data_IF_889443918406
#
_entry.id   IF_889443918406
#
_cell.length_a   1.000
_cell.length_b   1.000
_cell.length_c   1.000
_cell.angle_alpha   90.00
_cell.angle_beta   90.00
_cell.angle_gamma   90.00
#
_symmetry.space_group_name_H-M   'P 1'
#
loop_
_entity.id
_entity.type
_entity.pdbx_description
1 polymer ?
#
# COMPACT_ATOMS: atom_id res chain seq x y z
N UNK A 1 6.08 52.87 -10.12
CA UNK A 1 5.26 52.29 -10.56
C UNK A 1 5.74 50.43 -10.80
N UNK A 2 5.69 49.82 -10.20
CA UNK A 2 5.28 48.31 -10.45
C UNK A 2 4.34 47.83 -11.10
N UNK A 3 4.45 47.29 -12.45
CA UNK A 3 3.16 46.52 -12.64
C UNK A 3 2.71 46.00 -12.04
N UNK A 4 1.46 45.77 -11.94
CA UNK A 4 0.20 45.40 -10.95
C UNK A 4 0.00 44.10 -11.39
N UNK A 5 1.36 43.17 -10.52
CA UNK A 5 1.07 41.70 -11.31
C UNK A 5 -0.08 40.77 -10.09
N UNK A 6 -1.12 40.60 -10.65
CA UNK A 6 -1.65 39.41 -9.61
C UNK A 6 -1.82 37.80 -9.93
N UNK A 7 -0.94 38.13 -9.10
CA UNK A 7 -0.50 36.21 -9.35
C UNK A 7 -1.63 35.53 -9.53
N UNK A 8 -1.63 34.48 -10.33
CA UNK A 8 -2.61 33.20 -11.11
C UNK A 8 -3.03 32.60 -9.64
N UNK A 9 -3.84 32.57 -9.35
CA UNK A 9 -4.09 31.71 -8.02
C UNK A 9 -5.41 30.48 -8.93
N UNK A 10 -4.22 29.27 -8.47
CA UNK A 10 -4.93 28.34 -9.10
C UNK A 10 -5.88 27.25 -8.01
N UNK A 11 -5.83 27.32 -6.69
CA UNK A 11 -6.61 26.64 -6.34
C UNK A 11 -6.94 27.66 -4.63
N UNK A 12 -7.88 27.56 -3.72
CA UNK A 12 -7.94 27.52 -2.70
C UNK A 12 -8.41 29.53 -2.63
N UNK A 13 -9.10 30.32 -3.83
CA UNK A 13 -9.64 31.53 -3.77
C UNK A 13 -10.33 31.66 -3.13
N UNK A 14 -12.06 30.82 -3.09
CA UNK A 14 -13.25 30.78 -2.32
C UNK A 14 -12.94 29.69 -0.69
N UNK A 15 -12.37 29.31 -0.70
CA UNK A 15 -11.92 28.21 0.15
C UNK A 15 -11.16 27.63 0.75
N UNK A 16 -10.73 27.44 1.38
CA UNK A 16 -8.63 26.83 1.70
C UNK A 16 -7.76 27.28 1.86
N UNK A 17 -6.03 27.15 1.89
CA UNK A 17 -5.43 28.21 1.16
C UNK A 17 -5.02 27.95 -0.07
N UNK A 18 -4.73 30.10 -0.34
CA UNK A 18 -4.47 29.90 -1.39
C UNK A 18 -3.52 29.55 -2.25
N UNK A 19 -3.54 28.72 -3.47
CA UNK A 19 -2.03 28.40 -4.20
C UNK A 19 -1.65 29.37 -5.10
N UNK A 20 -0.76 30.06 -5.51
CA UNK A 20 -0.68 30.75 -6.57
C UNK A 20 0.97 30.25 -6.86
N UNK A 21 1.11 30.80 -8.11
CA UNK A 21 2.08 30.39 -9.12
C UNK A 21 3.05 31.88 -9.39
N UNK A 22 4.43 32.06 -9.29
CA UNK A 22 4.95 32.94 -10.01
C UNK A 22 5.10 33.46 -11.83
N UNK A 23 5.46 34.17 -12.42
CA UNK A 23 4.91 34.87 -13.43
C UNK A 23 5.22 33.71 -14.61
N UNK A 24 6.62 32.99 -14.43
CA UNK A 24 6.98 32.22 -15.10
C UNK A 24 6.17 30.94 -14.87
N UNK A 25 5.98 30.08 -13.90
CA UNK A 25 5.43 28.60 -13.72
C UNK A 25 3.32 29.25 -13.98
N UNK A 26 3.18 30.23 -13.99
CA UNK A 26 1.37 30.49 -14.64
C UNK A 26 1.55 30.06 -16.11
N UNK A 27 2.58 30.65 -17.08
CA UNK A 27 2.49 30.01 -18.26
C UNK A 27 2.60 28.74 -18.49
N UNK A 28 3.55 28.07 -17.61
CA UNK A 28 3.57 26.15 -17.44
C UNK A 28 2.09 25.37 -17.65
N UNK A 29 1.59 26.51 -16.57
CA UNK A 29 0.47 25.90 -15.69
C UNK A 29 -0.98 26.09 -16.59
N UNK A 30 -0.71 27.02 -17.59
CA UNK A 30 -1.60 27.38 -18.27
C UNK A 30 -1.39 26.53 -19.86
N UNK A 31 -0.17 25.71 -20.02
CA UNK A 31 -0.16 25.00 -20.91
C UNK A 31 -0.36 23.56 -20.57
N UNK A 32 -0.42 23.42 -19.31
CA UNK A 32 -0.75 22.07 -18.74
C UNK A 32 -1.89 21.72 -18.52
N UNK A 33 -2.95 22.85 -18.03
CA UNK A 33 -4.45 22.81 -18.11
C UNK A 33 -5.40 22.50 -18.85
N UNK A 34 -4.85 22.80 -20.55
CA UNK A 34 -5.86 22.18 -21.41
C UNK A 34 -5.58 21.28 -21.69
N UNK A 35 -3.99 20.25 -21.73
CA UNK A 35 -3.67 18.97 -21.58
C UNK A 35 -4.56 18.34 -20.73
N UNK A 36 -4.90 18.36 -19.77
CA UNK A 36 -5.63 17.74 -18.61
C UNK A 36 -6.92 17.41 -18.56
N UNK A 37 -7.56 18.80 -19.01
CA UNK A 37 -8.96 18.95 -19.92
C UNK A 37 -8.84 18.17 -20.63
N UNK A 38 -7.68 18.13 -22.20
CA UNK A 38 -7.77 17.05 -23.08
C UNK A 38 -7.71 15.99 -22.13
N UNK A 39 -7.79 15.54 -21.06
CA UNK A 39 -8.00 13.95 -20.88
C UNK A 39 -5.89 13.23 -20.67
N UNK A 40 -5.24 14.48 -21.22
CA UNK A 40 -3.90 13.78 -20.88
C UNK A 40 -3.68 13.73 -19.43
N UNK A 41 -2.72 12.18 -19.03
CA UNK A 41 -3.00 11.39 -17.28
C UNK A 41 -1.98 12.21 -16.57
N UNK A 42 -0.96 12.63 -17.61
CA UNK A 42 0.04 13.09 -16.57
C UNK A 42 -0.38 14.90 -16.06
N UNK A 43 -0.48 15.46 -17.27
CA UNK A 43 -1.23 16.83 -16.59
C UNK A 43 -2.33 17.10 -15.82
N UNK A 44 -2.83 15.54 -16.18
CA UNK A 44 -4.22 15.91 -14.76
C UNK A 44 -3.77 15.11 -13.30
N UNK A 45 -2.58 14.42 -13.41
CA UNK A 45 -1.78 14.34 -12.09
C UNK A 45 -1.45 15.13 -11.62
N UNK A 46 -0.73 16.21 -12.75
CA UNK A 46 0.19 17.02 -12.08
C UNK A 46 -0.25 18.33 -11.92
N UNK A 47 -1.55 18.74 -12.20
CA UNK A 47 -2.66 19.73 -11.90
C UNK A 47 -3.34 19.71 -10.11
N UNK A 48 -3.58 18.37 -10.33
CA UNK A 48 -4.22 17.87 -9.39
C UNK A 48 -3.86 17.99 -7.93
N UNK A 49 -2.47 17.18 -7.94
CA UNK A 49 -1.78 17.27 -7.03
C UNK A 49 -1.36 18.87 -6.34
N UNK A 50 -0.76 19.43 -7.50
CA UNK A 50 -0.69 20.89 -7.24
C UNK A 50 -1.99 21.78 -6.39
N UNK A 51 -3.19 21.53 -6.86
CA UNK A 51 -4.67 22.18 -6.40
C UNK A 51 -4.49 21.64 -5.25
N UNK A 52 -4.71 20.18 -4.91
CA UNK A 52 -4.62 20.06 -3.46
C UNK A 52 -3.87 20.22 -2.80
N UNK A 53 -2.35 21.18 -2.52
CA UNK A 53 -1.88 22.05 -1.50
C UNK A 53 -3.09 23.19 -0.78
N UNK A 54 -4.22 23.30 -1.52
CA UNK A 54 -5.15 24.28 -0.58
C UNK A 54 -6.03 23.88 0.57
N UNK A 55 -5.52 22.69 0.53
CA UNK A 55 -6.30 22.00 1.74
C UNK A 55 -5.54 21.70 3.04
N UNK A 56 -4.29 22.71 3.29
CA UNK A 56 -3.72 23.41 4.16
C UNK A 56 -2.95 21.69 5.26
N UNK A 57 -2.89 20.40 4.47
CA UNK A 57 -2.26 19.60 5.27
C UNK A 57 -1.17 19.57 4.02
N UNK A 58 0.21 19.29 5.08
CA UNK A 58 1.31 18.98 4.08
C UNK A 58 0.95 17.08 3.96
N UNK A 59 0.55 16.91 2.71
CA UNK A 59 0.21 15.68 1.88
C UNK A 59 1.40 14.85 1.84
N UNK A 60 1.47 13.79 1.89
CA UNK A 60 2.42 13.22 1.72
C UNK A 60 3.07 13.24 0.74
N UNK A 61 2.88 13.76 -0.40
CA UNK A 61 3.34 14.22 -1.49
C UNK A 61 4.41 15.29 -1.50
N UNK A 62 4.54 16.29 -0.35
CA UNK A 62 4.92 17.42 0.51
C UNK A 62 6.46 17.06 1.17
N UNK A 63 7.36 17.39 0.52
CA UNK A 63 8.77 17.09 1.22
C UNK A 63 9.32 18.25 1.63
N UNK A 64 9.94 18.67 3.20
CA UNK A 64 10.24 20.21 3.50
C UNK A 64 11.69 20.07 3.43
N UNK A 65 12.40 20.36 2.57
CA UNK A 65 13.77 20.82 2.44
C UNK A 65 14.34 21.72 3.50
N UNK A 66 15.27 21.40 4.13
CA UNK A 66 16.04 21.66 5.48
C UNK A 66 16.55 22.89 5.05
N UNK A 67 16.46 24.50 3.70
CA UNK A 67 16.84 24.80 3.60
C UNK A 67 16.79 25.82 4.88
N UNK A 68 17.10 26.38 5.09
CA UNK A 68 17.49 27.56 6.60
C UNK A 68 16.38 28.05 6.63
N UNK A 69 15.69 28.21 8.15
CA UNK A 69 14.16 28.89 8.13
C UNK A 69 14.34 30.16 8.20
N UNK A 70 14.60 30.60 7.03
CA UNK A 70 14.16 32.22 7.56
C UNK A 70 12.72 32.42 7.98
N UNK A 71 12.83 33.11 9.38
CA UNK A 71 11.98 33.67 10.25
C UNK A 71 10.16 33.18 9.21
N UNK A 72 10.19 33.49 7.91
CA UNK A 72 9.18 33.94 7.35
C UNK A 72 8.86 32.77 6.15
N UNK A 73 9.34 31.88 5.81
CA UNK A 73 9.15 31.15 4.73
C UNK A 73 9.77 30.04 4.93
N UNK A 74 8.83 28.94 4.78
CA UNK A 74 8.80 27.20 4.99
C UNK A 74 9.15 27.16 3.03
N UNK A 75 10.01 26.23 2.53
CA UNK A 75 10.51 26.16 1.46
C UNK A 75 10.01 24.41 1.13
N UNK A 76 9.69 24.01 0.56
CA UNK A 76 9.07 22.50 0.24
C UNK A 76 9.07 22.31 -1.06
N UNK A 77 9.80 21.18 -1.67
CA UNK A 77 9.70 20.33 -2.61
C UNK A 77 8.57 19.09 -2.79
N UNK A 78 7.55 19.26 -3.66
CA UNK A 78 6.62 18.35 -4.08
C UNK A 78 6.99 17.41 -5.34
N UNK A 79 7.36 16.17 -4.75
CA UNK A 79 7.65 15.01 -6.15
C UNK A 79 6.39 14.61 -6.23
N UNK A 80 6.34 14.60 -7.82
CA UNK A 80 5.33 14.34 -8.72
C UNK A 80 5.70 13.25 -9.85
N UNK A 81 5.29 12.12 -10.29
CA UNK A 81 5.56 11.53 -11.27
C UNK A 81 5.82 12.32 -12.30
N UNK A 82 6.98 12.09 -13.15
CA UNK A 82 7.72 13.29 -14.11
C UNK A 82 7.73 15.06 -13.76
N UNK A 83 7.23 15.19 -12.71
CA UNK A 83 7.29 16.75 -12.23
C UNK A 83 8.18 16.60 -10.69
N UNK A 84 8.95 18.14 -10.52
CA UNK A 84 9.36 18.12 -9.37
C UNK A 84 9.01 19.72 -9.05
N UNK A 85 7.46 20.43 -8.13
CA UNK A 85 7.19 21.48 -7.80
C UNK A 85 8.31 22.08 -6.16
N UNK A 86 8.64 23.19 -6.64
CA UNK A 86 9.18 24.18 -5.92
C UNK A 86 8.19 25.23 -5.41
N UNK A 87 8.13 24.98 -3.77
CA UNK A 87 6.87 25.26 -3.24
C UNK A 87 7.48 26.32 -1.96
N UNK A 88 6.82 27.73 -2.09
CA UNK A 88 7.09 28.30 -0.26
C UNK A 88 5.65 28.27 0.33
N UNK A 89 5.86 28.19 1.69
CA UNK A 89 4.81 28.13 2.40
C UNK A 89 5.19 29.64 3.25
N UNK A 90 4.42 30.82 2.85
CA UNK A 90 4.23 32.11 2.94
C UNK A 90 3.58 32.43 4.23
N UNK A 91 4.33 33.51 5.36
CA UNK A 91 3.34 33.77 6.57
C UNK A 91 2.12 33.98 6.45
N UNK A 92 1.77 34.60 5.70
CA UNK A 92 0.37 34.99 5.33
C UNK A 92 0.08 33.74 5.38
N UNK A 93 0.29 32.35 5.42
CA UNK A 93 -0.28 31.28 5.31
C UNK A 93 -0.74 30.71 3.37
N UNK A 94 -0.29 31.46 2.66
CA UNK A 94 -0.69 31.14 1.36
C UNK A 94 0.75 30.38 0.90
N UNK A 95 0.31 29.33 -0.63
CA UNK A 95 1.56 28.57 -0.72
C UNK A 95 1.89 29.40 -2.52
N UNK A 96 3.10 29.72 -2.44
CA UNK A 96 3.44 29.97 -3.78
C UNK A 96 4.53 28.72 -4.68
N UNK A 97 3.68 28.18 -5.86
CA UNK A 97 4.60 27.05 -6.92
C UNK A 97 5.77 28.58 -7.59
N UNK A 98 7.18 28.48 -7.23
CA UNK A 98 7.88 29.29 -7.73
C UNK A 98 8.76 29.24 -8.73
N UNK A 99 8.94 27.30 -8.72
CA UNK A 99 9.97 27.04 -9.89
C UNK A 99 9.50 25.30 -9.82
N UNK A 100 8.87 24.81 -11.28
CA UNK A 100 9.14 23.77 -11.60
C UNK A 100 9.92 22.67 -12.45
N UNK A 101 10.76 21.90 -12.59
CA UNK A 101 11.00 20.57 -13.62
C UNK A 101 10.59 19.79 -13.96
N UNK A 102 9.63 19.71 -15.37
CA UNK A 102 9.56 18.20 -15.42
C UNK A 102 10.70 17.52 -16.37
N UNK A 103 10.17 16.52 -16.33
CA UNK A 103 11.04 15.09 -16.93
C UNK A 103 10.47 14.79 -18.01
N UNK A 104 10.69 15.39 -19.21
CA UNK A 104 10.35 14.92 -20.57
C UNK A 104 10.25 13.68 -21.02
N UNK A 105 11.34 12.95 -20.32
CA UNK A 105 11.53 11.23 -20.57
C UNK A 105 10.46 10.33 -19.84
N UNK A 106 10.10 11.12 -18.60
CA UNK A 106 9.47 9.98 -18.21
C UNK A 106 8.40 8.94 -18.81
N UNK A 107 7.37 9.40 -19.58
CA UNK A 107 6.52 8.39 -20.08
C UNK A 107 7.31 7.86 -20.93
N UNK A 108 8.44 7.45 -21.83
CA UNK A 108 9.00 6.93 -22.05
C UNK A 108 9.85 6.08 -21.19
N UNK A 109 10.33 6.49 -20.48
CA UNK A 109 10.94 5.40 -19.08
C UNK A 109 9.99 4.51 -18.66
N UNK A 110 9.25 5.12 -18.77
CA UNK A 110 7.54 4.01 -18.36
C UNK A 110 7.10 2.68 -19.36
N UNK A 111 7.08 2.98 -20.58
CA UNK A 111 6.86 2.59 -21.88
C UNK A 111 8.05 1.23 -21.59
N UNK A 112 9.22 1.92 -21.31
CA UNK A 112 10.79 0.76 -21.28
C UNK A 112 10.38 -0.01 -19.87
N UNK A 113 9.49 0.23 -18.59
CA UNK A 113 9.51 -0.63 -17.48
C UNK A 113 11.13 0.15 -17.21
N UNK A 114 10.99 1.23 -17.28
CA UNK A 114 12.27 1.98 -16.47
C UNK A 114 12.17 2.62 -15.57
N UNK A 115 10.79 3.19 -15.26
CA UNK A 115 10.27 3.72 -14.66
C UNK A 115 8.80 3.10 -13.64
N UNK A 116 8.62 3.35 -13.11
CA UNK A 116 7.32 2.88 -12.12
C UNK A 116 6.05 3.10 -13.14
N UNK A 117 4.58 2.05 -13.64
CA UNK A 117 4.22 2.38 -13.86
C UNK A 117 3.11 0.41 -14.28
N UNK A 118 1.75 1.11 -14.97
CA UNK A 118 0.35 0.30 -14.85
C UNK A 118 1.03 -0.61 -16.15
N UNK A 119 1.17 -1.86 -15.97
CA UNK A 119 0.84 -2.41 -17.49
C UNK A 119 -0.08 -3.52 -17.71
N UNK A 120 -0.57 -3.60 -18.71
CA UNK A 120 -1.39 -4.63 -18.81
C UNK A 120 -0.76 -6.06 -19.55
N UNK A 121 -0.90 -7.34 -18.96
CA UNK A 121 -0.17 -8.46 -19.11
C UNK A 121 -1.51 -9.59 -19.76
N UNK A 122 -1.31 -10.00 -21.09
CA UNK A 122 -1.41 -11.33 -21.55
C UNK A 122 -0.68 -11.98 -22.03
N UNK A 123 -1.63 -13.24 -22.20
CA UNK A 123 -0.42 -14.66 -22.43
C UNK A 123 -0.74 -14.63 -24.17
N UNK A 124 0.43 -14.88 -24.46
CA UNK A 124 0.78 -15.04 -26.08
C UNK A 124 1.29 -16.55 -25.96
N UNK A 125 0.45 -17.37 -26.88
CA UNK A 125 1.61 -19.03 -26.31
C UNK A 125 2.04 -19.31 -24.60
N UNK A 126 3.07 -19.47 -24.69
CA UNK A 126 3.83 -19.83 -23.01
C UNK A 126 3.84 -18.65 -22.45
N UNK A 127 3.75 -17.55 -22.99
CA UNK A 127 4.73 -16.31 -22.19
C UNK A 127 3.57 -15.21 -21.92
N UNK A 128 4.22 -14.95 -20.99
CA UNK A 128 3.33 -13.35 -20.43
C UNK A 128 3.98 -12.08 -21.21
N UNK A 129 3.01 -11.34 -21.68
CA UNK A 129 3.76 -9.92 -22.20
C UNK A 129 3.04 -9.25 -21.98
N UNK A 130 3.90 -7.86 -21.32
CA UNK A 130 3.52 -6.87 -20.29
C UNK A 130 3.34 -5.75 -21.41
N UNK A 131 2.09 -5.11 -21.54
CA UNK A 131 2.47 -3.59 -22.42
C UNK A 131 1.73 -2.71 -21.14
N UNK A 132 2.52 -1.23 -21.72
CA UNK A 132 2.19 -0.02 -21.07
C UNK A 132 0.81 0.17 -20.91
N UNK A 133 0.26 0.66 -19.69
CA UNK A 133 -1.25 1.46 -19.81
C UNK A 133 -0.67 3.36 -20.24
N UNK A 134 -1.15 3.91 -20.60
CA UNK A 134 -0.30 5.11 -20.49
C UNK A 134 -1.42 6.35 -19.95
N UNK A 135 -2.69 6.18 -19.65
CA UNK A 135 -4.14 6.63 -18.79
C UNK A 135 -4.17 6.22 -17.34
N UNK A 136 -3.57 5.26 -16.91
CA UNK A 136 -3.40 4.74 -15.80
C UNK A 136 -4.57 3.52 -15.41
N UNK A 137 -5.62 3.46 -16.19
CA UNK A 137 -6.54 2.59 -16.14
C UNK A 137 -6.84 1.28 -16.29
N UNK A 138 -7.24 0.15 -14.90
CA UNK A 138 -7.61 -0.93 -14.87
C UNK A 138 -8.13 -1.75 -16.07
N UNK A 139 -7.89 -2.59 -16.66
CA UNK A 139 -9.22 -3.55 -17.41
C UNK A 139 -10.04 -3.61 -16.91
N UNK A 140 -10.87 -3.83 -17.54
CA UNK A 140 -12.13 -3.70 -17.54
C UNK A 140 -12.59 -5.14 -17.94
N UNK A 141 -12.30 -6.30 -16.55
CA UNK A 141 -12.50 -8.17 -16.97
C UNK A 141 -13.81 -8.26 -15.96
N UNK A 142 -14.25 -9.19 -16.03
CA UNK A 142 -15.39 -9.76 -15.13
C UNK A 142 -14.40 -9.80 -13.83
N UNK A 143 -12.98 -10.48 -13.82
CA UNK A 143 -12.99 -10.42 -12.42
C UNK A 143 -11.13 -9.40 -12.61
N UNK A 144 -11.32 -8.31 -12.43
CA UNK A 144 -10.26 -7.94 -12.34
C UNK A 144 -9.22 -7.98 -11.84
N UNK A 145 -8.04 -8.25 -12.11
CA UNK A 145 -7.03 -8.53 -11.03
C UNK A 145 -5.30 -7.86 -11.41
N UNK A 146 -5.27 -7.19 -10.38
CA UNK A 146 -3.95 -5.94 -10.59
C UNK A 146 -2.96 -6.94 -9.36
N UNK A 147 -1.94 -6.88 -9.96
CA UNK A 147 -0.31 -7.50 -9.57
C UNK A 147 0.25 -6.00 -8.98
N UNK A 148 0.87 -6.14 -7.92
CA UNK A 148 2.27 -4.84 -7.27
C UNK A 148 3.46 -5.43 -7.26
N UNK A 149 3.99 -5.28 -8.15
CA UNK A 149 5.80 -6.22 -7.87
C UNK A 149 6.67 -4.52 -7.87
N UNK A 150 7.39 -5.16 -7.41
CA UNK A 150 9.03 -4.40 -7.69
C UNK A 150 10.09 -5.29 -7.59
N UNK A 151 11.73 -5.20 -7.72
CA UNK A 151 12.70 -5.53 -7.49
C UNK A 151 13.16 -6.61 -8.68
N UNK A 152 12.27 -6.32 -9.82
CA UNK A 152 12.90 -6.92 -11.26
C UNK A 152 13.44 -6.30 -12.09
N UNK A 153 14.62 -6.49 -13.12
CA UNK A 153 15.46 -6.02 -13.91
C UNK A 153 14.23 -5.17 -15.38
N UNK A 154 13.36 -6.33 -15.23
CA UNK A 154 12.01 -5.66 -16.37
C UNK A 154 10.78 -6.61 -16.18
N UNK A 155 9.85 -5.89 -16.61
CA UNK A 155 8.28 -6.24 -16.69
C UNK A 155 7.84 -7.65 -17.22
N UNK A 156 8.73 -8.40 -17.88
CA UNK A 156 8.41 -9.63 -17.94
C UNK A 156 8.72 -10.35 -17.02
N UNK A 157 9.58 -10.13 -16.46
CA UNK A 157 10.40 -10.94 -15.41
C UNK A 157 9.24 -11.26 -13.97
N UNK A 158 9.04 -9.74 -14.05
CA UNK A 158 7.77 -9.41 -12.81
C UNK A 158 6.48 -10.18 -13.80
N UNK A 159 6.30 -9.92 -14.75
CA UNK A 159 4.54 -10.08 -15.39
C UNK A 159 4.76 -12.41 -15.15
N UNK A 160 6.00 -12.89 -15.32
CA UNK A 160 6.00 -14.42 -14.80
C UNK A 160 5.82 -14.54 -13.82
N UNK A 161 6.53 -13.82 -12.87
CA UNK A 161 6.34 -14.12 -11.40
C UNK A 161 4.85 -13.65 -10.75
N UNK A 162 4.69 -12.61 -10.93
CA UNK A 162 3.27 -12.12 -10.85
C UNK A 162 2.15 -13.55 -11.08
N UNK A 163 1.98 -13.75 -12.22
CA UNK A 163 0.93 -14.67 -13.19
C UNK A 163 1.20 -16.11 -11.83
N UNK A 164 2.18 -16.61 -11.47
CA UNK A 164 3.08 -17.94 -10.03
C UNK A 164 1.99 -17.33 -9.04
N UNK A 165 2.40 -15.96 -8.73
CA UNK A 165 1.69 -16.03 -7.19
C UNK A 165 0.10 -15.78 -7.14
N UNK A 166 -0.41 -15.20 -8.24
CA UNK A 166 -1.66 -15.06 -8.79
C UNK A 166 -2.40 -16.44 -8.32
N UNK A 167 -1.34 -17.75 -9.62
CA UNK A 167 -1.95 -18.64 -9.60
C UNK A 167 -2.13 -20.03 -8.17
N UNK A 168 -0.99 -19.39 -7.21
CA UNK A 168 -0.25 -19.78 -6.25
C UNK A 168 -1.43 -19.33 -5.05
N UNK A 169 -1.85 -18.05 -5.20
CA UNK A 169 -3.04 -18.07 -4.03
C UNK A 169 -4.72 -18.35 -4.43
N UNK A 170 -4.48 -19.43 -5.65
CA UNK A 170 -5.75 -20.15 -5.42
C UNK A 170 -7.23 -19.50 -5.53
N UNK A 171 -7.72 -18.18 -5.65
CA UNK A 171 -8.06 -16.77 -5.56
C UNK A 171 -8.77 -17.17 -7.09
N UNK A 172 -8.25 -17.42 -8.17
CA UNK A 172 -8.19 -17.44 -9.36
C UNK A 172 -8.23 -18.81 -10.12
N UNK A 173 -8.72 -19.20 -11.08
CA UNK A 173 -8.42 -20.69 -11.75
C UNK A 173 -7.53 -20.14 -13.52
N UNK A 174 -6.48 -20.92 -13.14
CA UNK A 174 -5.05 -21.19 -13.80
C UNK A 174 -5.99 -20.45 -15.08
N UNK A 175 -6.90 -21.12 -15.75
CA UNK A 175 -8.01 -20.85 -17.22
C UNK A 175 -8.28 -19.44 -17.35
N UNK A 176 -8.94 -19.23 -16.23
CA UNK A 176 -9.19 -17.69 -16.30
C UNK A 176 -8.04 -16.49 -15.97
N UNK A 177 -7.41 -17.03 -15.56
CA UNK A 177 -5.57 -15.87 -16.02
C UNK A 177 -5.41 -16.20 -17.09
N UNK A 178 -4.86 -17.34 -17.55
CA UNK A 178 -4.53 -17.43 -18.72
C UNK A 178 -5.24 -16.93 -20.01
N UNK A 179 -6.64 -16.64 -19.82
CA UNK A 179 -7.38 -16.59 -21.02
C UNK A 179 -7.80 -14.72 -21.05
N UNK A 180 -7.45 -14.20 -19.77
CA UNK A 180 -8.00 -13.15 -19.63
C UNK A 180 -6.92 -11.92 -19.30
N UNK A 181 -5.56 -12.65 -18.76
CA UNK A 181 -4.71 -11.80 -18.19
C UNK A 181 -4.50 -11.07 -17.22
N UNK A 182 -4.17 -10.02 -17.14
CA UNK A 182 -3.88 -9.57 -15.69
C UNK A 182 -3.18 -8.14 -15.47
N UNK A 183 -3.46 -6.89 -14.84
CA UNK A 183 -3.04 -5.74 -14.71
C UNK A 183 -1.90 -5.90 -13.98
N UNK A 184 -0.69 -5.34 -13.76
CA UNK A 184 0.34 -5.15 -13.36
C UNK A 184 0.93 -3.95 -12.52
N UNK A 185 1.15 -3.57 -11.51
CA UNK A 185 1.85 -1.79 -11.30
C UNK A 185 3.24 -2.77 -11.02
N UNK A 186 4.30 -2.06 -11.91
CA UNK A 186 5.40 -2.49 -11.67
C UNK A 186 6.34 -1.13 -11.25
N UNK A 187 7.58 -2.22 -10.18
CA UNK A 187 8.32 -0.72 -9.92
C UNK A 187 9.61 -1.36 -10.05
N UNK A 188 10.70 -0.86 -11.42
CA UNK A 188 11.55 -1.20 -11.69
C UNK A 188 12.83 -0.94 -10.64
N UNK A 189 13.65 -1.55 -10.44
CA UNK A 189 14.82 -1.57 -9.35
C UNK A 189 15.28 -2.68 -8.63
N UNK A 190 15.71 -2.04 -7.40
CA UNK A 190 16.08 -2.90 -6.35
C UNK A 190 15.21 -2.93 -5.46
N UNK A 191 15.21 -4.43 -5.15
CA UNK A 191 13.92 -5.27 -4.18
C UNK A 191 13.67 -3.80 -3.09
N UNK A 192 12.33 -4.25 -2.84
CA UNK A 192 11.81 -3.08 -1.97
C UNK A 192 11.56 -3.79 -0.62
N UNK A 193 12.27 -3.30 0.69
CA UNK A 193 11.63 -3.81 2.05
C UNK A 193 12.80 -5.38 2.01
N UNK A 194 12.60 -5.59 3.38
CA UNK A 194 12.93 -7.25 3.26
C UNK A 194 14.44 -6.26 4.74
N UNK A 195 15.70 -7.38 4.68
CA UNK A 195 16.62 -6.99 5.81
C UNK A 195 17.53 -6.21 5.32
N UNK A 196 18.12 -5.71 3.91
CA UNK A 196 18.64 -5.14 3.25
C UNK A 196 17.90 -3.91 3.39
N UNK A 197 16.87 -3.41 3.19
CA UNK A 197 15.87 -2.14 3.74
C UNK A 197 15.13 -2.13 4.81
N UNK A 198 15.56 -2.46 5.67
CA UNK A 198 14.91 -2.61 7.20
C UNK A 198 13.88 -1.23 7.41
N UNK A 199 14.30 -0.20 7.56
CA UNK A 199 13.97 1.24 7.62
C UNK A 199 12.53 1.12 6.91
N UNK A 200 13.02 1.11 5.38
CA UNK A 200 11.69 1.14 4.30
C UNK A 200 10.92 -0.01 4.41
N UNK A 201 11.04 -1.00 4.78
CA UNK A 201 10.11 -2.22 5.21
C UNK A 201 9.08 -2.05 6.35
N UNK A 202 9.63 -1.23 7.54
CA UNK A 202 9.13 -1.14 8.46
C UNK A 202 8.11 0.58 8.49
N UNK A 203 8.63 1.28 7.71
CA UNK A 203 7.92 2.57 6.97
C UNK A 203 7.66 2.99 6.00
N UNK A 204 7.01 1.76 4.99
CA UNK A 204 6.22 1.85 3.69
C UNK A 204 5.47 3.11 3.40
N UNK A 205 4.70 3.14 4.29
CA UNK A 205 3.65 4.82 4.35
C UNK A 205 4.13 5.72 4.41
N UNK A 206 5.85 6.34 4.48
CA UNK A 206 5.53 7.58 4.35
C UNK A 206 7.54 7.39 4.00
N UNK A 207 7.66 6.16 3.39
CA UNK A 207 9.13 6.13 2.71
C UNK A 207 9.20 6.79 1.25
N UNK A 208 10.38 7.80 1.39
CA UNK A 208 10.22 8.64 -0.24
C UNK A 208 10.71 8.03 -1.79
N UNK A 209 11.50 7.18 -1.16
CA UNK A 209 11.98 6.47 -2.31
C UNK A 209 10.66 5.54 -3.12
N UNK A 210 9.66 5.24 -2.35
CA UNK A 210 8.34 5.02 -2.89
C UNK A 210 7.15 5.74 -3.80
N UNK A 211 7.35 6.67 -3.10
CA UNK A 211 6.70 7.47 -3.53
C UNK A 211 6.05 8.20 -5.39
N UNK A 212 7.11 8.12 -5.75
CA UNK A 212 6.81 7.83 -7.52
C UNK A 212 5.53 6.99 -7.53
N UNK A 213 6.17 5.42 -7.31
CA UNK A 213 5.44 4.15 -7.64
C UNK A 213 4.10 3.99 -6.89
N UNK A 214 3.99 4.82 -5.49
CA UNK A 214 2.61 4.81 -4.88
C UNK A 214 1.41 6.06 -5.54
N UNK A 215 2.26 6.94 -5.86
CA UNK A 215 1.30 8.15 -6.49
C UNK A 215 0.17 7.43 -7.24
N UNK A 216 1.22 6.76 -8.80
CA UNK A 216 0.83 6.18 -9.70
C UNK A 216 -0.26 5.36 -9.36
N UNK A 217 0.30 4.31 -8.55
CA UNK A 217 -0.86 2.80 -7.95
C UNK A 217 -1.76 3.37 -7.51
N UNK A 218 -1.83 4.62 -6.13
CA UNK A 218 -2.98 5.22 -5.72
C UNK A 218 -4.21 6.20 -7.06
N UNK A 219 -3.46 6.71 -7.97
CA UNK A 219 -4.60 6.86 -8.72
C UNK A 219 -5.12 6.02 -9.62
N UNK A 220 -4.35 4.86 -10.10
CA UNK A 220 -4.90 4.05 -10.77
C UNK A 220 -5.96 3.13 -9.75
N UNK A 221 -6.18 3.20 -8.55
CA UNK A 221 -6.81 2.97 -7.68
C UNK A 221 -7.95 3.44 -7.45
N UNK A 222 -8.13 4.73 -7.55
CA UNK A 222 -8.84 6.08 -7.45
C UNK A 222 -9.70 6.04 -8.67
N UNK A 223 -9.22 5.48 -10.03
CA UNK A 223 -9.94 5.47 -10.99
C UNK A 223 -10.77 4.41 -11.00
N UNK A 224 -9.75 3.14 -10.40
CA UNK A 224 -11.17 1.73 -10.31
C UNK A 224 -11.73 1.78 -8.67
N UNK A 225 -11.88 2.76 -8.65
CA UNK A 225 -13.01 2.67 -7.84
C UNK A 225 -14.81 2.59 -8.04
N UNK A 226 -15.08 2.87 -9.15
CA UNK A 226 -16.00 2.59 -9.89
C UNK A 226 -16.19 1.00 -10.33
N UNK A 227 -15.27 0.54 -10.69
CA UNK A 227 -15.19 -1.01 -10.75
C UNK A 227 -15.68 -2.05 -9.16
N UNK A 228 -16.22 -3.36 -9.84
CA UNK A 228 -16.90 -3.85 -8.49
C UNK A 228 -15.24 -5.19 -8.51
N UNK A 229 -15.22 -5.71 -7.05
CA UNK A 229 -14.96 -6.96 -7.60
C UNK A 229 -12.80 -6.89 -7.95
N UNK A 230 -12.55 -6.00 -7.73
CA UNK A 230 -10.68 -6.06 -7.87
C UNK A 230 -10.23 -6.59 -6.94
N UNK A 231 -9.35 -7.82 -7.69
CA UNK A 231 -8.52 -8.38 -6.87
C UNK A 231 -7.16 -7.74 -6.64
N UNK A 232 -6.61 -7.14 -5.77
CA UNK A 232 -5.24 -7.01 -5.51
C UNK A 232 -4.11 -7.69 -5.00
N UNK A 233 -3.55 -8.05 -5.60
CA UNK A 233 -2.39 -8.66 -5.16
C UNK A 233 -0.95 -8.22 -4.98
N UNK A 234 -0.32 -8.16 -3.71
CA UNK A 234 1.01 -7.61 -3.81
C UNK A 234 2.05 -9.00 -3.58
N UNK A 235 3.56 -8.53 -4.38
CA UNK A 235 3.94 -9.43 -4.09
C UNK A 235 5.61 -8.42 -3.83
N UNK A 236 6.14 -10.00 -3.09
CA UNK A 236 7.31 -9.08 -2.45
C UNK A 236 7.47 -7.80 -1.53
N UNK A 237 7.85 -6.76 -1.86
CA UNK A 237 8.13 -5.19 -1.94
C UNK A 237 6.92 -4.33 -2.57
N UNK A 238 6.24 -4.57 -3.06
CA UNK A 238 5.01 -4.34 -3.65
C UNK A 238 4.26 -3.96 -2.57
N UNK A 239 3.89 -4.87 -1.76
CA UNK A 239 3.38 -4.28 -0.41
C UNK A 239 3.57 -2.73 0.14
N UNK A 240 4.82 -2.70 0.09
CA UNK A 240 5.32 -1.46 0.47
C UNK A 240 4.72 0.05 -0.25
N UNK A 241 4.84 -0.37 -1.67
CA UNK A 241 3.79 0.53 -2.95
C UNK A 241 2.46 0.36 -2.66
N UNK A 242 2.26 -0.75 -2.35
CA UNK A 242 0.59 -1.05 -1.82
C UNK A 242 0.28 -0.30 -0.37
N UNK A 243 0.83 -0.35 0.32
CA UNK A 243 0.84 0.43 1.96
C UNK A 243 0.86 1.95 1.80
N UNK A 244 1.56 2.79 0.80
CA UNK A 244 1.80 3.37 0.80
C UNK A 244 0.56 4.04 -0.30
N UNK A 245 0.28 3.70 -0.80
CA UNK A 245 -0.42 4.22 -2.08
C UNK A 245 -2.05 3.69 -1.32
N UNK A 246 -2.35 3.33 -0.59
CA UNK A 246 -3.87 3.26 0.26
C UNK A 246 -3.95 4.31 1.19
N UNK A 247 -2.41 4.74 1.48
CA UNK A 247 -2.20 5.63 2.84
C UNK A 247 -2.53 7.00 1.80
N UNK A 248 -1.94 7.51 0.82
CA UNK A 248 -2.81 8.11 0.05
C UNK A 248 -3.79 8.53 -0.35
N UNK A 249 -4.82 7.11 -0.41
CA UNK A 249 -5.79 7.32 -0.75
C UNK A 249 -6.78 7.37 0.45
N UNK A 250 -6.24 7.23 1.47
CA UNK A 250 -7.47 7.53 3.01
C UNK A 250 -7.05 8.85 3.05
N UNK A 251 -5.94 9.89 3.19
CA UNK A 251 -5.48 10.98 2.93
C UNK A 251 -6.51 11.70 2.09
N UNK A 252 -6.84 11.60 1.09
CA UNK A 252 -7.80 11.31 0.07
C UNK A 252 -9.31 11.56 -0.27
N UNK A 253 -10.07 10.82 0.91
CA UNK A 253 -11.28 9.97 1.63
C UNK A 253 -11.84 9.29 0.74
N UNK A 254 -10.94 8.34 0.04
CA UNK A 254 -11.34 7.44 -1.04
C UNK A 254 -11.77 6.38 0.15
N UNK A 255 -12.99 5.74 -0.42
CA UNK A 255 -13.63 4.28 0.03
C UNK A 255 -14.13 3.03 -1.28
N UNK A 256 -13.62 1.63 -0.41
CA UNK A 256 -14.08 1.00 -1.32
C UNK A 256 -15.00 0.15 -0.97
N UNK A 257 -16.07 0.38 0.46
CA UNK A 257 -17.08 0.08 0.80
C UNK A 257 -17.99 -1.27 0.35
N UNK A 258 -18.16 -0.08 -0.25
CA UNK A 258 -19.70 -0.93 -1.59
C UNK A 258 -19.07 -1.58 -3.20
N UNK A 259 -17.90 -1.89 -3.00
CA UNK A 259 -17.09 -2.12 -3.95
C UNK A 259 -16.53 -3.83 -4.54
N UNK A 260 -16.54 -4.49 -2.97
CA UNK A 260 -16.13 -5.60 -2.88
C UNK A 260 -14.68 -6.02 -3.19
N UNK A 261 -13.60 -5.22 -3.05
CA UNK A 261 -12.45 -5.16 -3.54
C UNK A 261 -11.43 -5.77 -2.27
N UNK A 262 -10.77 -7.24 -3.38
CA UNK A 262 -10.04 -7.90 -2.46
C UNK A 262 -8.73 -7.83 -2.43
N UNK A 263 -7.93 -7.90 -1.27
CA UNK A 263 -6.36 -7.75 -1.31
C UNK A 263 -5.65 -9.24 -0.70
N UNK A 264 -4.63 -10.08 -1.75
CA UNK A 264 -3.91 -10.61 -0.93
C UNK A 264 -2.74 -10.10 -1.07
N UNK A 265 -1.94 -10.72 -0.01
CA UNK A 265 -0.29 -10.64 -0.12
C UNK A 265 0.71 -11.92 -0.07
N UNK A 266 1.53 -11.88 -0.94
CA UNK A 266 2.13 -13.19 -1.84
C UNK A 266 3.44 -12.41 -1.34
N UNK A 267 3.86 -13.17 -0.26
CA UNK A 267 5.69 -13.00 -0.13
C UNK A 267 6.20 -11.74 0.70
N UNK A 268 4.89 -10.50 1.33
CA UNK A 268 5.53 -9.63 1.56
C UNK A 268 6.61 -9.18 2.40
N UNK A 269 7.90 -8.18 1.94
CA UNK A 269 8.78 -7.51 2.42
C UNK A 269 8.70 -6.45 3.14
N UNK A 270 7.77 -6.20 3.38
CA UNK A 270 7.37 -4.94 4.24
C UNK A 270 5.97 -5.20 5.11
N UNK A 271 5.79 -4.54 5.71
CA UNK A 271 4.52 -4.39 7.44
C UNK A 271 3.19 -4.70 6.66
N UNK A 272 2.77 -6.09 6.61
CA UNK A 272 1.65 -6.13 5.96
C UNK A 272 0.42 -5.79 7.05
N UNK A 273 0.75 -5.95 8.50
CA UNK A 273 -0.21 -5.60 9.59
C UNK A 273 -0.84 -3.80 9.28
N UNK A 274 0.16 -3.02 9.00
CA UNK A 274 -0.16 -1.86 8.51
C UNK A 274 -0.84 -2.04 7.46
N UNK A 275 -0.51 -2.53 5.69
CA UNK A 275 -0.68 -3.14 4.79
C UNK A 275 -2.55 -3.21 5.10
N UNK A 276 -2.92 -4.02 5.59
CA UNK A 276 -4.02 -4.91 5.87
C UNK A 276 -4.70 -3.52 6.88
N UNK A 277 -4.58 -2.93 8.13
CA UNK A 277 -4.96 -1.99 8.44
C UNK A 277 -5.76 -0.94 7.81
N UNK A 278 -5.11 -0.59 6.42
CA UNK A 278 -5.08 0.71 5.81
C UNK A 278 -6.20 0.07 4.58
N UNK A 279 -6.15 -1.36 4.21
CA UNK A 279 -7.10 -1.59 3.33
C UNK A 279 -8.53 -1.76 3.98
N UNK A 280 -8.48 -2.47 4.90
CA UNK A 280 -9.83 -2.77 6.22
C UNK A 280 -10.43 -0.87 6.33
N UNK A 281 -9.50 -0.09 7.03
CA UNK A 281 -9.81 1.10 6.40
C UNK A 281 -10.55 1.88 5.37
N UNK A 282 -9.77 1.68 4.19
CA UNK A 282 -10.73 1.40 2.92
C UNK A 282 -11.99 1.05 2.80
N UNK A 283 -12.33 -0.08 3.27
CA UNK A 283 -13.23 -1.06 3.13
C UNK A 283 -12.75 -1.99 1.97
N UNK A 284 -11.91 -2.59 1.97
CA UNK A 284 -11.51 -3.79 1.34
C UNK A 284 -11.74 -4.82 2.11
N UNK A 285 -11.43 -6.08 1.14
CA UNK A 285 -12.01 -7.30 1.59
C UNK A 285 -10.72 -8.27 1.51
N UNK A 286 -11.14 -9.59 2.67
CA UNK A 286 -9.70 -10.14 2.83
C UNK A 286 -10.56 -11.90 2.96
N UNK A 287 -9.95 -12.68 1.73
CA UNK A 287 -10.36 -14.08 1.82
C UNK A 287 -9.44 -14.49 3.75
N UNK A 288 -9.92 -15.72 3.65
CA UNK A 288 -9.37 -16.18 5.03
C UNK A 288 -7.97 -16.72 4.49
N UNK A 289 -7.80 -17.25 3.70
CA UNK A 289 -6.11 -17.63 3.36
C UNK A 289 -5.39 -16.05 2.51
N UNK A 290 -5.61 -14.80 2.47
CA UNK A 290 -5.30 -13.87 2.12
C UNK A 290 -3.46 -13.14 2.37
N UNK A 291 -2.98 -14.30 2.82
CA UNK A 291 -1.44 -14.21 2.77
C UNK A 291 -0.36 -15.50 3.31
N UNK A 292 0.27 -15.19 2.13
CA UNK A 292 1.02 -16.31 2.10
C UNK A 292 3.08 -16.03 2.18
N UNK A 293 3.82 -16.94 2.84
CA UNK A 293 5.18 -16.17 3.18
C UNK A 293 5.62 -17.82 3.61
N UNK A 294 7.19 -17.49 2.97
CA UNK A 294 7.76 -18.62 3.19
C UNK A 294 8.57 -18.52 4.56
N UNK A 295 8.63 -19.69 5.72
CA UNK A 295 9.04 -19.56 7.06
C UNK A 295 10.25 -19.44 7.28
N UNK A 296 11.22 -19.74 6.06
CA UNK A 296 13.14 -19.29 5.93
C UNK A 296 13.29 -17.78 5.03
N UNK A 297 12.41 -17.13 4.89
CA UNK A 297 13.03 -16.26 3.94
C UNK A 297 12.85 -15.00 4.82
N UNK A 298 13.84 -14.76 5.33
CA UNK A 298 14.52 -13.74 5.83
C UNK A 298 13.73 -11.96 5.72
N UNK A 299 13.98 -11.83 4.49
CA UNK A 299 13.27 -10.49 3.90
C UNK A 299 11.52 -10.18 4.19
N UNK A 300 10.95 -11.41 4.27
CA UNK A 300 9.75 -11.88 4.31
C UNK A 300 9.65 -12.00 5.88
N UNK A 301 10.46 -12.15 6.31
CA UNK A 301 10.09 -11.99 7.77
C UNK A 301 10.16 -11.01 8.83
N UNK A 302 10.79 -9.99 8.06
CA UNK A 302 10.64 -8.45 8.30
C UNK A 302 9.17 -8.10 7.92
N UNK A 303 8.50 -8.22 6.95
CA UNK A 303 7.91 -7.95 6.53
C UNK A 303 6.20 -8.27 7.12
N UNK A 304 6.45 -9.74 7.89
CA UNK A 304 5.64 -10.22 8.61
C UNK A 304 6.29 -9.98 9.97
N UNK A 305 6.64 -9.01 9.99
CA UNK A 305 6.78 -8.31 11.60
C UNK A 305 7.94 -8.97 12.58
N UNK A 306 8.50 -9.96 12.24
CA UNK A 306 8.94 -11.08 13.45
C UNK A 306 8.29 -11.69 14.25
N UNK A 307 7.26 -13.22 14.09
CA UNK A 307 6.81 -13.59 15.30
C UNK A 307 5.89 -12.77 15.57
N UNK A 308 4.79 -12.74 15.28
CA UNK A 308 3.60 -11.76 15.69
C UNK A 308 2.71 -10.96 14.88
N UNK A 309 3.11 -11.24 13.40
CA UNK A 309 2.06 -10.08 12.21
C UNK A 309 0.81 -10.84 12.42
N UNK A 310 1.26 -12.12 12.03
CA UNK A 310 -0.30 -12.99 11.75
C UNK A 310 -0.99 -12.91 13.12
N UNK A 311 -0.67 -13.27 14.15
CA UNK A 311 -1.43 -12.97 15.17
C UNK A 311 -2.03 -11.14 15.31
N UNK A 312 -1.32 -10.35 15.24
CA UNK A 312 -1.82 -8.82 15.01
C UNK A 312 -2.72 -8.47 13.87
N UNK A 313 -2.52 -9.07 13.16
CA UNK A 313 -3.67 -8.75 11.47
C UNK A 313 -4.62 -9.83 11.97
N UNK A 314 -4.79 -11.48 12.37
CA UNK A 314 -6.07 -11.74 13.05
C UNK A 314 -6.55 -11.29 13.91
N UNK A 315 -6.12 -10.24 14.70
CA UNK A 315 -6.97 -9.73 15.51
C UNK A 315 -7.71 -8.44 15.35
N UNK A 316 -7.12 -7.58 14.06
CA UNK A 316 -7.37 -6.72 13.50
C UNK A 316 -8.56 -7.05 12.80
N UNK A 317 -8.80 -8.22 11.78
CA UNK A 317 -10.07 -8.85 11.41
C UNK A 317 -10.94 -9.03 12.29
N UNK A 318 -10.77 -9.62 13.18
CA UNK A 318 -11.60 -10.21 14.41
C UNK A 318 -12.30 -8.93 15.09
N UNK A 319 -11.81 -8.32 14.81
CA UNK A 319 -12.78 -6.81 15.38
C UNK A 319 -13.20 -5.78 13.96
N UNK A 320 -12.69 -5.86 13.13
CA UNK A 320 -13.68 -5.16 11.67
C UNK A 320 -14.56 -6.09 10.55
N UNK A 321 -13.70 -6.98 10.34
CA UNK A 321 -14.04 -8.39 9.19
C UNK A 321 -15.33 -9.15 10.29
N UNK A 322 -16.89 -9.02 9.85
CA UNK A 322 -18.05 -9.13 10.28
C UNK A 322 -17.69 -11.04 9.75
N UNK A 323 -16.97 -11.24 8.65
CA UNK A 323 -17.15 -12.89 8.73
C UNK A 323 -16.04 -13.62 9.37
N UNK A 324 -15.09 -12.98 10.01
CA UNK A 324 -14.12 -13.25 10.55
C UNK A 324 -14.12 -13.69 12.63
N UNK A 325 -14.77 -14.69 12.46
CA UNK A 325 -15.17 -15.59 13.36
C UNK A 325 -13.73 -15.98 14.80
N UNK A 326 -13.52 -15.46 15.84
CA UNK A 326 -12.81 -15.90 17.29
C UNK A 326 -12.31 -17.43 16.34
N UNK A 327 -13.21 -18.30 16.13
CA UNK A 327 -12.74 -19.54 15.28
C UNK A 327 -11.88 -19.48 14.39
N UNK A 328 -11.77 -18.85 13.02
CA UNK A 328 -10.79 -18.55 12.48
C UNK A 328 -9.91 -17.77 12.95
N UNK A 329 -9.83 -16.89 13.63
CA UNK A 329 -8.94 -16.19 14.31
C UNK A 329 -7.81 -17.52 15.31
N UNK A 330 -8.82 -18.51 15.90
CA UNK A 330 -7.89 -19.76 16.58
C UNK A 330 -7.13 -20.49 15.84
N UNK A 331 -7.87 -21.15 14.95
CA UNK A 331 -7.05 -21.70 13.71
C UNK A 331 -6.15 -21.09 12.90
N UNK A 332 -6.10 -19.71 12.44
CA UNK A 332 -4.76 -19.24 11.88
C UNK A 332 -3.95 -19.10 12.37
N UNK A 333 -4.05 -18.55 13.87
CA UNK A 333 -3.09 -18.22 15.11
C UNK A 333 -2.05 -19.65 15.01
N UNK A 334 -2.78 -20.77 15.00
CA UNK A 334 -2.18 -22.47 14.84
C UNK A 334 -1.51 -22.48 13.73
N UNK A 335 -2.12 -21.92 12.55
CA UNK A 335 -1.09 -21.98 11.07
C UNK A 335 -0.50 -21.20 11.36
N UNK A 336 0.09 -19.71 11.72
CA UNK A 336 1.45 -18.76 11.76
C UNK A 336 2.02 -19.55 12.99
N UNK A 337 1.74 -20.20 14.05
CA UNK A 337 2.79 -20.95 14.54
C UNK A 337 3.38 -22.06 13.81
N UNK A 338 2.23 -22.75 12.94
CA UNK A 338 3.00 -23.61 12.25
C UNK A 338 4.56 -23.55 11.33
N UNK A 339 3.56 -22.24 10.89
CA UNK A 339 4.58 -21.59 9.48
C UNK A 339 5.77 -21.03 9.99
N UNK A 340 5.63 -20.37 11.15
CA UNK A 340 6.77 -19.85 11.38
C UNK A 340 8.15 -20.92 12.72
N UNK A 341 7.79 -22.08 13.20
CA UNK A 341 8.36 -22.63 14.00
C UNK A 341 8.55 -24.02 13.51
N UNK A 342 8.31 -24.34 12.22
CA UNK A 342 8.81 -25.84 12.14
C UNK A 342 10.52 -26.02 11.96
N UNK A 343 11.09 -25.11 12.53
CA UNK A 343 12.61 -25.37 12.77
C UNK A 343 13.07 -25.42 14.13
N UNK A 344 12.30 -25.53 15.20
CA UNK A 344 12.68 -25.40 16.32
C UNK A 344 11.74 -26.55 17.23
N UNK A 345 12.19 -27.43 17.88
CA UNK A 345 11.35 -28.97 18.16
C UNK A 345 10.54 -28.33 19.10
N UNK A 346 9.77 -27.78 19.48
CA UNK A 346 8.53 -27.52 20.24
C UNK A 346 7.30 -27.27 19.76
N UNK A 347 7.10 -28.43 19.09
CA UNK A 347 5.67 -29.06 18.36
C UNK A 347 4.36 -29.45 19.15
N UNK A 348 5.21 -30.28 20.09
CA UNK A 348 4.01 -30.79 21.78
C UNK A 348 3.78 -29.73 22.37
N UNK A 349 4.11 -28.84 22.59
CA UNK A 349 3.57 -28.11 23.75
C UNK A 349 2.47 -27.07 23.27
N UNK A 350 2.76 -26.52 22.13
CA UNK A 350 1.91 -25.26 21.61
C UNK A 350 0.38 -26.51 21.11
N UNK A 351 0.55 -27.35 20.36
CA UNK A 351 -0.49 -27.48 19.31
C UNK A 351 -1.47 -28.33 21.01
N UNK A 352 -1.33 -28.79 21.84
CA UNK A 352 -2.09 -29.35 23.35
C UNK A 352 -2.48 -28.13 23.60
N UNK A 353 -1.56 -26.67 24.05
CA UNK A 353 -2.37 -25.50 24.60
C UNK A 353 -3.67 -24.89 23.57
N UNK A 354 -3.71 -25.54 22.35
CA UNK A 354 -4.95 -24.70 21.86
C UNK A 354 -5.94 -25.65 21.37
N UNK A 355 -5.39 -27.23 21.18
CA UNK A 355 -6.56 -27.90 21.65
C UNK A 355 -7.34 -27.84 22.69
N UNK A 356 -7.00 -27.40 23.83
CA UNK A 356 -7.66 -26.91 25.10
C UNK A 356 -8.14 -25.76 24.98
N UNK A 357 -8.08 -24.48 23.87
CA UNK A 357 -8.49 -23.68 23.91
C UNK A 357 -9.38 -23.19 23.14
N UNK A 358 -9.89 -24.19 22.34
CA UNK A 358 -10.36 -24.66 21.34
C UNK A 358 -11.97 -25.55 21.66
N UNK A 359 -11.65 -25.81 22.85
CA UNK A 359 -12.95 -26.66 23.21
C UNK A 359 -12.61 -28.00 22.02
N UNK A 360 -11.75 -28.26 21.50
CA UNK A 360 -11.59 -29.74 20.68
C UNK A 360 -11.94 -31.21 21.32
N UNK A 361 -12.52 -30.64 22.84
CA UNK A 361 -12.66 -31.91 23.55
C UNK A 361 -14.05 -32.49 23.51
N UNK A 362 -15.04 -33.39 22.95
CA UNK A 362 -16.16 -33.70 22.66
C UNK A 362 -17.43 -32.69 24.15
N UNK A 363 -18.40 -32.45 22.40
CA UNK A 363 -19.45 -32.25 22.91
C UNK A 363 -19.77 -30.83 23.94
N UNK A 364 -20.80 -29.63 22.80
CA UNK A 364 -21.16 -28.95 23.52
C UNK A 364 -20.49 -27.71 23.24
N UNK A 365 -21.15 -26.77 22.10
CA UNK A 365 -21.20 -25.54 21.73
C UNK A 365 -21.87 -24.53 22.50
N UNK A 366 -21.27 -24.32 23.80
CA UNK A 366 -21.19 -22.61 24.09
C UNK A 366 -19.98 -21.85 23.96
N UNK A 367 -19.80 -20.90 22.96
CA UNK A 367 -18.95 -19.94 23.07
C UNK A 367 -18.67 -18.72 24.19
N UNK A 368 -18.22 -18.80 25.38
CA UNK A 368 -18.08 -17.66 25.83
C UNK A 368 -16.46 -16.86 25.36
N UNK A 369 -16.70 -15.66 24.66
CA UNK A 369 -15.21 -14.90 23.89
C UNK A 369 -14.57 -14.76 25.28
N UNK A 370 -13.55 -15.44 25.88
CA UNK A 370 -12.54 -15.71 26.85
C UNK A 370 -12.09 -17.00 27.66
N UNK A 371 -10.53 -16.95 27.08
CA UNK A 371 -9.77 -18.30 27.18
C UNK A 371 -9.74 -18.43 25.58
N UNK A 372 -8.37 -18.40 25.41
CA UNK A 372 -6.94 -18.61 25.45
C UNK A 372 -6.23 -18.02 24.64
N UNK A 373 -5.69 -17.06 25.36
CA UNK A 373 -4.34 -16.97 24.71
C UNK A 373 -2.86 -17.29 25.56
N UNK A 374 -3.52 -17.56 27.11
CA UNK A 374 -2.46 -17.76 27.83
C UNK A 374 -1.17 -18.94 27.47
N UNK A 375 -2.09 -20.04 26.98
CA UNK A 375 -0.95 -21.54 27.21
C UNK A 375 -0.28 -21.26 25.72
N UNK A 376 -0.63 -20.76 24.59
CA UNK A 376 0.56 -20.50 23.15
C UNK A 376 1.52 -19.22 23.76
N UNK A 377 1.09 -18.68 24.44
CA UNK A 377 1.99 -17.56 24.93
C UNK A 377 3.08 -18.11 25.98
N UNK A 378 3.16 -18.91 26.17
CA UNK A 378 4.31 -19.71 27.62
C UNK A 378 5.68 -19.70 26.80
N UNK A 379 5.40 -19.71 25.46
CA UNK A 379 6.52 -20.57 24.76
C UNK A 379 6.86 -19.08 24.09
N UNK A 380 6.30 -17.52 24.11
CA UNK A 380 6.58 -16.61 23.64
C UNK A 380 7.31 -15.80 24.81
N UNK A 381 8.50 -15.79 24.73
CA UNK A 381 9.33 -14.94 25.56
C UNK A 381 8.15 -13.62 26.47
N UNK A 382 8.28 -13.81 27.95
CA UNK A 382 7.01 -12.89 28.41
C UNK A 382 7.64 -11.24 28.26
N UNK A 383 8.44 -10.76 27.58
CA UNK A 383 8.92 -9.52 27.33
C UNK A 383 8.48 -8.93 26.35
N UNK A 384 7.27 -9.51 25.27
CA UNK A 384 7.54 -8.82 24.46
C UNK A 384 6.16 -8.59 24.16
N UNK A 385 4.95 -9.23 25.27
CA UNK A 385 3.89 -9.47 25.64
C UNK A 385 3.73 -8.17 26.47
N UNK A 386 4.65 -8.24 27.40
CA UNK A 386 4.96 -6.88 28.02
C UNK A 386 4.75 -5.27 27.57
N UNK A 387 6.12 -5.43 26.68
CA UNK A 387 6.29 -4.00 26.04
C UNK A 387 4.94 -3.73 24.81
N UNK A 388 3.86 -4.57 24.37
CA UNK A 388 2.88 -4.30 23.72
C UNK A 388 1.62 -4.10 24.52
N UNK A 389 1.04 -4.49 24.71
CA UNK A 389 -0.06 -4.64 25.85
C UNK A 389 0.05 -4.47 27.40
N UNK A 390 0.95 -3.72 27.60
CA UNK A 390 1.03 -3.52 29.62
C UNK A 390 0.37 -4.06 29.85
N UNK A 391 -1.08 -3.36 30.30
CA UNK A 391 -2.58 -3.82 30.67
C UNK A 391 -3.07 -4.92 30.48
N UNK A 392 -3.03 -5.60 29.57
CA UNK A 392 -3.34 -6.89 29.27
C UNK A 392 -2.70 -8.11 29.79
N UNK A 393 -1.22 -8.00 29.66
CA UNK A 393 -0.65 -8.31 30.50
C UNK A 393 -0.19 -8.46 32.18
N UNK A 394 -0.66 -7.32 32.83
CA UNK A 394 -0.87 -7.54 34.17
C UNK A 394 -2.33 -7.87 34.54
N UNK A 395 -3.14 -7.70 34.36
CA UNK A 395 -4.32 -8.60 34.19
C UNK A 395 -4.37 -9.88 34.07
N UNK A 396 -3.70 -10.41 33.24
CA UNK A 396 -3.44 -11.64 32.86
C UNK A 396 -2.13 -12.62 33.80
N UNK A 397 -1.44 -12.37 34.16
CA UNK A 397 -0.54 -11.60 35.12
C UNK A 397 -1.09 -12.12 36.92
N UNK A 398 -1.96 -11.45 36.79
CA UNK A 398 -2.83 -11.36 38.43
C UNK A 398 -4.00 -12.20 38.38
N UNK A 399 -4.03 -13.31 37.21
CA UNK A 399 -4.97 -14.55 37.26
C UNK A 399 -4.35 -15.64 36.97
N UNK A 400 -2.95 -15.58 36.85
CA UNK A 400 -2.43 -17.14 36.72
C UNK A 400 -1.87 -16.85 38.36
#
# INVERSE_FOLDING_TARGET
>A
MTPDYKPLIIAGQNSGTPVQLSKTQAQFYNNLEPMARAGNYWANLIIKELQSLSSGHIKRNVFVSNTPKNANFTHFQMLLPGCRAYVLKCSSGKYLVYKMKLDDNYPLLQSTGKRPGLHQVKRQGSNWHPAFIENGHISNHPTPIVSVSDGYKNAYDAAYSSASDIKASGLIGSYVLERQGFDMHFTPGTKIGGLTQINQALNAANDVTLYDSAVLLAQSMEQAKESDGILWLTQGGGSGVFTQAMSILKSRGVSFKDKEHHVYFSHPTTNFVNAQALAMDLGMNFDRDNLNIRALNFDELVGGLKFGGDFIAGYQRLKQDPEYTAVNYGVDALKGVSRNWQSISVTAACTAAVSAACGMGATSFAIPAVITTATAMAGLGNTLFQQWLPDRYNRLKAKL
#
